data_IF_091778716225
#
_entry.id   IF_091778716225
#
_cell.length_a   1.000
_cell.length_b   1.000
_cell.length_c   1.000
_cell.angle_alpha   90.00
_cell.angle_beta   90.00
_cell.angle_gamma   90.00
#
_symmetry.space_group_name_H-M   'P 1'
#
loop_
_entity.id
_entity.type
_entity.pdbx_description
1 polymer ?
#
# COMPACT_ATOMS: atom_id res chain seq x y z
N UNK A 1 -4.59 26.86 41.58
CA UNK A 1 -3.95 25.68 41.40
C UNK A 1 -4.08 24.46 40.95
N UNK A 2 -5.40 23.53 41.24
CA UNK A 2 -6.06 22.67 40.39
C UNK A 2 -6.35 22.52 39.17
N UNK A 3 -7.17 24.01 38.95
CA UNK A 3 -7.24 23.98 37.59
C UNK A 3 -6.58 24.54 36.34
N UNK A 4 -5.05 24.69 36.89
CA UNK A 4 -4.32 25.23 36.13
C UNK A 4 -3.70 23.83 35.71
N UNK A 5 -3.32 22.72 36.29
CA UNK A 5 -3.01 21.76 36.51
C UNK A 5 -3.72 20.61 35.19
N UNK A 6 -4.99 20.77 35.72
CA UNK A 6 -6.39 20.21 34.95
C UNK A 6 -5.56 20.90 32.96
N UNK A 7 -6.07 21.87 32.78
CA UNK A 7 -5.79 22.45 31.80
C UNK A 7 -4.01 22.43 31.37
N UNK A 8 -3.47 22.46 31.84
CA UNK A 8 -2.02 21.60 30.98
C UNK A 8 -1.97 20.05 31.14
N UNK A 9 -3.01 19.15 31.71
CA UNK A 9 -2.93 17.72 31.48
C UNK A 9 -3.80 17.94 29.83
N UNK A 10 -4.90 18.93 29.86
CA UNK A 10 -5.73 18.55 28.82
C UNK A 10 -5.02 18.68 27.60
N UNK A 11 -4.37 19.59 27.56
CA UNK A 11 -3.36 20.58 26.34
C UNK A 11 -2.10 19.12 26.10
N UNK A 12 -1.76 19.02 27.18
CA UNK A 12 -0.82 17.70 26.68
C UNK A 12 -1.32 16.42 25.71
N UNK A 13 -2.43 15.94 26.19
CA UNK A 13 -3.30 14.51 25.95
C UNK A 13 -3.66 15.64 24.40
N UNK A 14 -3.70 16.55 23.86
CA UNK A 14 -4.48 17.14 22.57
C UNK A 14 -3.19 17.03 21.71
N UNK A 15 -1.77 17.33 21.99
CA UNK A 15 -0.62 17.11 21.76
C UNK A 15 -0.11 16.08 21.09
N UNK A 16 -0.06 15.25 22.03
CA UNK A 16 0.02 13.47 21.99
C UNK A 16 -0.88 12.97 20.75
N UNK A 17 -2.08 12.98 20.88
CA UNK A 17 -2.79 12.96 19.89
C UNK A 17 -3.23 13.44 18.71
N UNK A 18 -2.35 14.46 18.14
CA UNK A 18 -2.05 15.16 17.32
C UNK A 18 -0.81 14.36 16.82
N UNK A 19 0.17 14.31 17.70
CA UNK A 19 1.16 13.65 17.13
C UNK A 19 1.11 12.05 16.75
N UNK A 20 0.42 11.37 17.28
CA UNK A 20 0.21 10.10 17.11
C UNK A 20 -0.74 9.97 15.56
N UNK A 21 -1.87 11.05 15.57
CA UNK A 21 -2.30 11.14 14.09
C UNK A 21 -1.65 11.48 13.38
N UNK A 22 -0.54 12.28 13.23
CA UNK A 22 0.20 12.66 12.12
C UNK A 22 1.39 11.29 12.32
N UNK A 23 1.69 10.78 12.85
CA UNK A 23 2.93 9.79 13.04
C UNK A 23 1.84 9.07 12.23
N UNK A 24 1.12 8.21 12.40
CA UNK A 24 0.00 7.42 11.23
C UNK A 24 -0.39 7.62 9.86
N UNK A 25 -0.17 9.06 9.75
CA UNK A 25 -0.65 9.37 8.61
C UNK A 25 0.56 9.36 7.62
N UNK A 26 2.08 9.72 8.20
CA UNK A 26 2.93 9.85 7.93
C UNK A 26 3.73 8.12 7.76
N UNK A 27 3.19 7.51 8.14
CA UNK A 27 3.73 5.76 7.81
C UNK A 27 3.06 5.59 6.15
N UNK A 28 1.46 6.23 6.24
CA UNK A 28 0.70 5.61 5.05
C UNK A 28 0.90 6.18 4.22
N UNK A 29 2.30 7.25 3.82
CA UNK A 29 2.66 7.44 2.76
C UNK A 29 3.48 6.55 2.00
N UNK A 30 3.06 6.47 0.57
CA UNK A 30 4.28 5.73 -0.42
C UNK A 30 5.49 6.38 -0.64
N UNK A 31 6.43 5.42 -0.55
CA UNK A 31 7.76 5.69 -0.84
C UNK A 31 8.38 6.90 -2.09
N UNK A 32 8.81 7.10 -2.70
CA UNK A 32 9.33 7.73 -3.98
C UNK A 32 9.89 6.67 -5.03
N UNK A 33 10.22 5.54 -4.55
CA UNK A 33 10.41 3.99 -5.33
C UNK A 33 9.47 3.42 -5.54
N UNK A 34 8.32 3.46 -4.68
CA UNK A 34 6.90 2.92 -4.81
C UNK A 34 6.10 3.58 -6.34
N UNK A 35 5.80 5.17 -5.92
CA UNK A 35 5.86 6.31 -6.89
C UNK A 35 6.57 5.64 -8.25
N UNK A 36 7.96 5.87 -8.44
CA UNK A 36 8.54 5.43 -9.69
C UNK A 36 8.54 4.63 -10.56
N UNK A 37 8.73 3.34 -9.60
CA UNK A 37 8.04 1.48 -9.88
C UNK A 37 6.61 2.19 -10.64
N UNK A 38 5.80 2.02 -9.73
CA UNK A 38 4.32 2.49 -10.27
C UNK A 38 4.31 2.98 -11.83
N UNK A 39 4.75 3.97 -11.88
CA UNK A 39 4.88 4.79 -12.56
C UNK A 39 5.56 3.98 -14.26
N UNK A 40 6.55 3.66 -14.20
CA UNK A 40 7.50 3.11 -15.17
C UNK A 40 6.67 1.79 -15.34
N UNK A 41 5.87 1.36 -14.84
CA UNK A 41 5.27 -0.09 -15.27
C UNK A 41 3.91 0.37 -16.25
N UNK A 42 3.66 1.38 -16.09
CA UNK A 42 2.16 2.38 -16.63
C UNK A 42 2.54 2.97 -18.01
N UNK A 43 3.80 3.34 -17.86
CA UNK A 43 4.73 3.66 -19.35
C UNK A 43 5.31 2.35 -20.18
N UNK A 44 5.52 1.47 -19.59
CA UNK A 44 5.81 0.17 -20.06
C UNK A 44 4.65 -0.51 -20.68
N UNK A 45 3.83 -0.77 -19.82
CA UNK A 45 2.47 -1.59 -19.83
C UNK A 45 1.15 -0.71 -20.13
N UNK A 46 0.75 -0.27 -20.81
CA UNK A 46 -0.58 0.86 -21.08
C UNK A 46 -1.55 0.36 -20.69
N UNK A 47 -2.16 -1.11 -20.99
CA UNK A 47 -3.26 -1.83 -20.72
C UNK A 47 -3.16 -2.23 -19.06
N UNK A 48 -2.20 -2.11 -18.37
CA UNK A 48 -2.01 -3.17 -16.99
C UNK A 48 -2.17 -2.02 -16.35
N UNK A 49 -3.44 -2.22 -15.53
CA UNK A 49 -4.15 -1.13 -14.12
C UNK A 49 -3.12 -1.48 -13.24
N UNK A 50 -2.28 -0.40 -12.38
CA UNK A 50 -1.10 -0.28 -11.45
C UNK A 50 -2.04 -0.13 -10.43
N UNK A 51 -2.10 -0.48 -8.72
CA UNK A 51 -3.37 0.23 -8.27
C UNK A 51 -2.17 -0.04 -6.52
N UNK A 52 -2.53 0.74 -5.41
CA UNK A 52 -1.71 0.77 -4.36
C UNK A 52 -0.21 1.07 -4.09
N UNK A 53 0.44 0.77 -3.11
CA UNK A 53 2.04 0.67 -3.46
C UNK A 53 2.25 -0.43 -1.77
N UNK A 54 3.84 -0.21 -1.69
CA UNK A 54 4.48 -0.93 -0.74
C UNK A 54 4.94 -2.06 -1.83
N UNK A 55 5.11 -2.93 -0.32
CA UNK A 55 6.31 -4.60 -1.57
C UNK A 55 5.54 -6.13 -1.39
N UNK A 56 4.72 -5.51 -1.13
CA UNK A 56 3.84 -6.92 -1.26
C UNK A 56 2.77 -6.98 -2.25
N UNK A 57 2.63 -8.03 -2.81
CA UNK A 57 2.07 -7.53 -4.64
C UNK A 57 1.13 -9.09 -5.06
N UNK A 58 -0.20 -8.39 -5.83
CA UNK A 58 -0.69 -9.62 -6.22
C UNK A 58 -1.29 -9.38 -7.95
N UNK A 59 -0.99 -9.86 -8.88
CA UNK A 59 -0.80 -9.64 -10.20
C UNK A 59 -1.97 -11.11 -10.48
N UNK A 60 -2.74 -10.23 -11.16
CA UNK A 60 -4.17 -10.66 -11.79
C UNK A 60 -4.65 -10.39 -12.73
N UNK A 61 -6.09 -11.44 -13.56
CA UNK A 61 -6.52 -11.24 -14.56
C UNK A 61 -8.08 -11.44 -14.05
N UNK A 62 -8.73 -10.01 -13.96
CA UNK A 62 -10.27 -9.74 -14.42
C UNK A 62 -10.56 -9.24 -15.41
N UNK A 63 -11.78 -10.04 -16.07
CA UNK A 63 -12.44 -10.15 -17.00
C UNK A 63 -12.12 -9.41 -17.67
N UNK A 64 -10.63 -10.12 -18.63
CA UNK A 64 -9.73 -10.10 -19.51
C UNK A 64 -8.83 -8.55 -19.38
N UNK A 65 -8.77 -8.08 -18.30
CA UNK A 65 -7.85 -6.78 -17.82
C UNK A 65 -6.89 -7.20 -17.03
N UNK A 66 -5.55 -7.23 -17.38
CA UNK A 66 -4.50 -7.53 -16.35
C UNK A 66 -4.24 -6.27 -15.33
N UNK A 67 -3.96 -6.39 -13.80
CA UNK A 67 -3.81 -5.55 -13.22
C UNK A 67 -2.70 -6.16 -11.81
N UNK A 68 -2.03 -5.24 -11.65
CA UNK A 68 -0.91 -5.32 -10.21
C UNK A 68 -1.86 -4.35 -8.91
N UNK A 69 -1.44 -5.07 -8.32
CA UNK A 69 -2.28 -4.36 -7.00
C UNK A 69 -1.10 -4.86 -5.74
N UNK A 70 -0.46 -3.51 -4.90
CA UNK A 70 0.44 -3.94 -4.14
C UNK A 70 -0.06 -3.17 -3.13
N UNK A 71 0.49 -4.05 -1.57
CA UNK A 71 -0.02 -3.69 -0.38
C UNK A 71 1.24 -3.45 0.39
N UNK A 72 0.94 -2.67 0.95
CA UNK A 72 2.20 -2.21 2.42
C UNK A 72 2.59 -2.85 3.47
N UNK A 73 1.43 -3.80 3.98
CA UNK A 73 0.93 -4.62 4.95
C UNK A 73 0.63 -6.26 4.65
N UNK A 74 1.58 -7.19 5.05
CA UNK A 74 1.27 -8.22 5.03
C UNK A 74 0.01 -8.94 5.35
N UNK A 75 -0.66 -8.39 6.28
CA UNK A 75 -1.88 -8.79 6.51
C UNK A 75 -3.01 -8.36 5.48
N UNK A 76 -3.33 -7.24 4.86
CA UNK A 76 -3.91 -6.73 3.74
C UNK A 76 -3.66 -7.66 2.58
N UNK A 77 -2.77 -8.04 2.32
CA UNK A 77 -2.12 -9.10 1.12
C UNK A 77 -2.56 -10.00 1.61
N UNK A 78 -2.52 -10.54 2.32
CA UNK A 78 -2.87 -12.52 2.77
C UNK A 78 -4.51 -12.46 2.84
N UNK A 79 -5.24 -11.51 3.40
CA UNK A 79 -6.36 -11.35 3.45
C UNK A 79 -7.18 -11.25 1.78
N UNK A 80 -6.09 -10.28 0.80
CA UNK A 80 -6.79 -10.19 -0.57
C UNK A 80 -6.39 -10.85 -1.03
N UNK A 81 -5.23 -11.62 -0.92
CA UNK A 81 -5.30 -13.60 -1.17
C UNK A 81 -6.37 -14.51 -1.25
N UNK A 82 -6.83 -14.65 -0.42
CA UNK A 82 -7.42 -15.19 0.43
C UNK A 82 -8.82 -15.25 -0.29
N UNK A 83 -9.54 -13.70 -0.49
CA UNK A 83 -10.39 -13.53 -1.15
C UNK A 83 -10.46 -13.82 -2.75
N UNK A 84 -9.55 -13.50 -3.52
CA UNK A 84 -9.30 -13.36 -4.76
C UNK A 84 -9.33 -15.32 -5.18
N UNK A 85 -8.36 -15.95 -4.54
CA UNK A 85 -8.37 -17.11 -4.70
C UNK A 85 -9.81 -18.23 -4.65
N UNK A 86 -10.71 -17.20 -3.43
CA UNK A 86 -12.18 -18.12 -3.61
C UNK A 86 -13.00 -17.33 -4.79
N UNK A 87 -12.54 -16.54 -5.44
CA UNK A 87 -13.58 -16.02 -6.75
C UNK A 87 -12.81 -16.87 -8.16
N UNK A 88 -13.64 -17.14 -8.65
CA UNK A 88 -13.11 -18.31 -10.03
C UNK A 88 -13.39 -16.94 -11.15
N UNK A 89 -13.62 -15.73 -10.93
CA UNK A 89 -13.91 -14.51 -12.29
C UNK A 89 -12.40 -14.37 -12.38
N UNK A 90 -11.34 -14.67 -10.95
CA UNK A 90 -9.91 -13.86 -11.13
C UNK A 90 -9.29 -14.54 -11.24
N UNK A 91 -8.10 -14.75 -12.21
CA UNK A 91 -6.74 -15.75 -12.57
C UNK A 91 -6.07 -15.02 -12.25
N UNK A 92 -5.33 -15.28 -11.11
CA UNK A 92 -4.27 -14.94 -10.40
C UNK A 92 -2.72 -15.50 -10.94
N UNK A 93 -1.90 -14.54 -11.47
CA UNK A 93 -0.97 -14.61 -12.51
C UNK A 93 0.25 -14.71 -11.76
N UNK A 94 1.06 -14.30 -10.64
CA UNK A 94 1.97 -14.26 -9.88
C UNK A 94 1.46 -13.50 -8.68
N UNK A 95 2.21 -13.38 -7.64
CA UNK A 95 2.01 -12.45 -6.22
C UNK A 95 3.32 -12.90 -4.98
N UNK A 96 3.29 -12.05 -4.46
CA UNK A 96 4.35 -12.12 -3.27
C UNK A 96 5.27 -10.91 -3.01
N UNK A 97 6.17 -11.33 -1.94
CA UNK A 97 7.13 -9.96 -1.76
C UNK A 97 8.01 -9.40 -3.20
N UNK A 98 7.71 -8.24 -3.38
CA UNK A 98 8.66 -7.73 -4.44
C UNK A 98 10.07 -7.55 -3.90
N UNK A 99 11.05 -7.93 -4.38
CA UNK A 99 12.56 -7.62 -4.09
C UNK A 99 12.81 -6.29 -4.55
N UNK A 100 14.04 -5.86 -4.20
CA UNK A 100 14.47 -4.65 -4.50
C UNK A 100 15.00 -4.23 -6.02
N UNK A 101 15.12 -5.60 -6.82
CA UNK A 101 15.14 -4.81 -8.31
C UNK A 101 14.45 -5.73 -8.91
N UNK A 102 13.14 -6.42 -8.65
CA UNK A 102 11.97 -6.71 -9.49
C UNK A 102 11.70 -5.81 -10.08
N UNK A 103 11.60 -4.31 -10.01
CA UNK A 103 11.24 -3.23 -11.01
C UNK A 103 12.00 -3.35 -11.72
N UNK A 104 13.38 -3.46 -12.12
CA UNK A 104 14.05 -3.54 -13.21
C UNK A 104 13.47 -4.53 -14.71
N UNK A 105 13.00 -5.83 -14.22
CA UNK A 105 11.83 -6.56 -15.32
C UNK A 105 11.40 -5.39 -15.99
N UNK A 106 10.58 -4.36 -15.70
CA UNK A 106 9.81 -3.39 -16.84
C UNK A 106 10.46 -2.40 -17.20
N UNK A 107 11.88 -2.27 -17.19
CA UNK A 107 12.59 -1.21 -17.82
C UNK A 107 13.58 -1.52 -18.74
N UNK A 108 13.98 -2.97 -18.97
CA UNK A 108 13.89 -3.28 -20.35
C UNK A 108 13.01 -4.06 -21.40
#
# INVERSE_FOLDING_TARGET
>A
MHDFIYNLGIIGLIIIFFYIVFWLDRRNKPSELDLLRNHLQRVTHPNLTVKGFGNYHIEYVIRGHQTFEYFKYCSQYEKSLEIMKKDSSIKILNHGLTGYRDWEKWGN
#
